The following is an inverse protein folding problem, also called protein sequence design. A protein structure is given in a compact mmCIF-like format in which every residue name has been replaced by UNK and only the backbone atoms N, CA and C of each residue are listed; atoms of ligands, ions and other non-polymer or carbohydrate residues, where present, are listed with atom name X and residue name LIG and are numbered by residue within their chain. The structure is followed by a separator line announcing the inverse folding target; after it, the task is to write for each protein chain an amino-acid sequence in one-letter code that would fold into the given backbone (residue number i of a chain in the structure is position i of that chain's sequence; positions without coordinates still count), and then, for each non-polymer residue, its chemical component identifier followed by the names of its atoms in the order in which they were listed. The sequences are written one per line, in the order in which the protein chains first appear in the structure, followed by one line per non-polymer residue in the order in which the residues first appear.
data_IF_406074756581
#
_entry.id   IF_406074756581
#
_cell.length_a   1.000
_cell.length_b   1.000
_cell.length_c   1.000
_cell.angle_alpha   90.00
_cell.angle_beta   90.00
_cell.angle_gamma   90.00
#
_symmetry.space_group_name_H-M   'P 1'
#
loop_
_entity.id
_entity.type
_entity.pdbx_description
1 polymer ?
#
# COMPACT_ATOMS: atom_id res chain seq x y z
N UNK A 1 18.50 -21.65 -5.58
CA UNK A 1 17.07 -21.71 -5.70
C UNK A 1 16.48 -20.69 -4.50
N UNK A 2 17.04 -20.62 -3.10
CA UNK A 2 16.81 -19.08 -2.08
C UNK A 2 16.60 -18.28 -3.20
N UNK A 3 17.22 -17.51 -3.54
CA UNK A 3 17.36 -16.01 -4.35
C UNK A 3 16.27 -16.02 -5.30
N UNK A 4 15.55 -16.82 -5.75
CA UNK A 4 14.67 -16.95 -6.68
C UNK A 4 13.32 -17.13 -5.92
N UNK A 5 13.41 -17.88 -4.97
CA UNK A 5 12.23 -17.42 -4.44
C UNK A 5 12.01 -16.61 -3.01
N UNK A 6 13.38 -15.53 -2.72
CA UNK A 6 12.65 -13.98 -2.59
C UNK A 6 12.47 -12.82 -3.28
N UNK A 7 13.15 -13.54 -4.34
CA UNK A 7 12.61 -12.45 -5.81
C UNK A 7 11.08 -12.96 -6.15
N UNK A 8 10.57 -14.06 -6.09
CA UNK A 8 8.73 -14.71 -5.86
C UNK A 8 8.17 -13.87 -4.98
N UNK A 9 8.56 -14.09 -3.81
CA UNK A 9 8.38 -13.49 -2.85
C UNK A 9 8.25 -11.78 -2.18
N UNK A 10 9.15 -10.98 -3.04
CA UNK A 10 9.12 -9.75 -3.53
C UNK A 10 8.13 -9.30 -4.23
N UNK A 11 7.92 -9.94 -5.92
CA UNK A 11 7.27 -9.78 -6.63
C UNK A 11 5.71 -10.30 -6.51
N UNK A 12 5.29 -10.88 -5.21
CA UNK A 12 4.17 -11.28 -4.74
C UNK A 12 3.51 -10.36 -4.29
N UNK A 13 4.46 -9.74 -2.91
CA UNK A 13 4.40 -8.89 -2.03
C UNK A 13 4.01 -7.16 -3.02
N UNK A 14 5.07 -6.77 -4.12
CA UNK A 14 4.60 -6.02 -5.08
C UNK A 14 3.50 -5.80 -5.49
N UNK A 15 3.59 -6.95 -6.68
CA UNK A 15 1.64 -7.37 -7.07
C UNK A 15 0.86 -6.78 -6.10
N UNK A 16 0.47 -7.13 -4.67
CA UNK A 16 -0.48 -7.30 -4.14
C UNK A 16 -0.55 -5.81 -3.41
N UNK A 17 -0.01 -5.04 -3.06
CA UNK A 17 0.70 -3.95 -2.45
C UNK A 17 -0.18 -2.99 -3.86
N UNK A 18 0.90 -3.08 -4.36
CA UNK A 18 0.69 -2.18 -5.80
C UNK A 18 -0.66 -2.00 -6.70
N UNK A 19 -1.20 -3.23 -6.72
CA UNK A 19 -2.21 -3.79 -7.71
C UNK A 19 -3.62 -3.15 -6.35
N UNK A 20 -3.53 -4.25 -5.38
CA UNK A 20 -4.61 -3.46 -4.38
C UNK A 20 -4.86 -2.16 -4.47
N UNK A 21 -3.71 -1.19 -4.64
CA UNK A 21 -4.11 0.36 -4.38
C UNK A 21 -4.52 0.86 -5.82
N UNK A 22 -4.02 0.20 -7.18
CA UNK A 22 -4.68 0.97 -8.17
C UNK A 22 -6.25 0.63 -7.98
N UNK A 23 -6.18 -0.81 -7.95
CA UNK A 23 -7.90 -1.78 -8.13
C UNK A 23 -8.77 -0.71 -6.91
N UNK A 24 -8.34 -0.15 -5.52
CA UNK A 24 -8.77 0.42 -4.88
C UNK A 24 -9.33 2.05 -5.57
N UNK A 25 -8.01 2.63 -5.79
CA UNK A 25 -8.24 4.06 -6.32
C UNK A 25 -9.07 4.65 -7.79
N UNK A 26 -8.64 3.17 -8.70
CA UNK A 26 -9.05 3.59 -10.21
C UNK A 26 -9.88 2.27 -10.47
N UNK A 27 -10.46 1.55 -10.00
CA UNK A 27 -11.92 0.64 -10.20
C UNK A 27 -12.93 0.80 -9.17
N UNK A 28 -12.52 0.26 -7.66
CA UNK A 28 -13.40 0.52 -6.31
C UNK A 28 -14.08 1.72 -6.25
N UNK A 29 -13.34 2.85 -6.47
CA UNK A 29 -14.01 4.21 -6.05
C UNK A 29 -14.95 4.73 -7.30
N UNK A 30 -14.48 4.79 -8.37
CA UNK A 30 -15.68 5.19 -9.39
C UNK A 30 -16.85 4.42 -9.10
N UNK A 31 -16.62 2.96 -8.94
CA UNK A 31 -17.63 1.97 -9.10
C UNK A 31 -18.82 2.11 -7.79
N UNK A 32 -18.24 2.35 -6.57
CA UNK A 32 -18.85 2.60 -5.28
C UNK A 32 -19.76 4.25 -5.44
N UNK A 33 -18.83 5.05 -6.40
CA UNK A 33 -19.80 6.69 -6.53
C UNK A 33 -20.88 6.64 -7.55
N UNK A 34 -20.53 5.59 -8.72
CA UNK A 34 -21.54 5.36 -9.67
C UNK A 34 -23.13 4.56 -8.99
N UNK A 35 -22.49 3.16 -8.25
CA UNK A 35 -23.82 2.44 -7.88
C UNK A 35 -24.51 2.82 -6.31
N UNK A 36 -23.11 3.30 -5.40
CA UNK A 36 -23.97 3.31 -4.01
C UNK A 36 -24.74 4.71 -3.70
N UNK A 37 -25.49 4.97 -2.88
CA UNK A 37 -25.76 6.43 -2.50
C UNK A 37 -24.69 6.62 -1.30
N UNK A 38 -24.43 8.24 -1.16
CA UNK A 38 -23.57 8.45 -0.59
C UNK A 38 -23.55 8.36 0.55
N UNK A 39 -24.32 7.90 1.89
CA UNK A 39 -24.49 7.00 3.03
C UNK A 39 -23.82 5.98 3.02
N UNK A 40 -23.84 5.07 1.83
CA UNK A 40 -23.68 3.61 1.86
C UNK A 40 -22.15 3.27 1.71
N UNK A 41 -21.53 4.55 1.00
CA UNK A 41 -20.41 4.46 0.15
C UNK A 41 -19.73 4.49 1.68
N UNK A 42 -19.24 5.19 2.66
CA UNK A 42 -18.45 5.02 4.25
C UNK A 42 -18.21 3.59 4.86
N UNK A 43 -19.59 2.99 4.87
CA UNK A 43 -19.91 1.48 5.38
C UNK A 43 -18.76 0.37 4.86
N UNK A 44 -19.22 0.79 3.14
CA UNK A 44 -18.51 -0.06 2.12
C UNK A 44 -16.77 0.16 2.14
N UNK A 45 -16.07 1.43 2.32
CA UNK A 45 -14.98 2.16 2.28
C UNK A 45 -14.33 1.09 3.75
N UNK A 46 -15.08 1.25 4.96
CA UNK A 46 -14.67 0.50 5.75
C UNK A 46 -14.39 -1.05 6.55
N UNK A 47 -15.39 -1.50 5.35
CA UNK A 47 -15.15 -2.72 5.28
C UNK A 47 -14.74 -3.56 4.13
N UNK A 48 -14.17 -2.81 3.05
CA UNK A 48 -12.99 -3.20 2.48
C UNK A 48 -11.77 -2.61 3.19
N UNK A 49 -11.58 -2.09 3.22
CA UNK A 49 -9.90 -2.12 4.53
C UNK A 49 -10.11 -2.54 5.72
N UNK A 50 -10.87 -3.44 6.51
CA UNK A 50 -11.11 -4.08 7.40
C UNK A 50 -10.28 -5.65 6.78
N UNK A 51 -10.56 -5.80 5.49
CA UNK A 51 -9.64 -7.05 4.90
C UNK A 51 -8.52 -7.00 4.01
N UNK A 52 -9.05 -5.53 3.35
CA UNK A 52 -7.38 -5.44 2.99
C UNK A 52 -5.97 -5.08 3.43
N UNK A 53 -6.34 -4.16 4.16
CA UNK A 53 -4.98 -3.46 5.40
C UNK A 53 -4.22 -4.51 5.51
N UNK A 54 -4.85 -5.66 6.71
CA UNK A 54 -4.33 -6.36 7.27
C UNK A 54 -3.29 -7.73 6.32
N UNK A 55 -4.10 -7.98 4.99
CA UNK A 55 -3.04 -8.48 3.62
C UNK A 55 -2.36 -7.88 3.39
N UNK A 56 -2.82 -6.62 2.96
CA UNK A 56 -1.64 -5.49 2.73
C UNK A 56 -0.25 -5.69 3.75
N UNK A 57 -0.89 -5.33 4.98
CA UNK A 57 0.66 -5.30 5.96
C UNK A 57 1.47 -6.82 5.52
N UNK A 58 0.89 -7.79 5.42
CA UNK A 58 1.09 -9.28 5.46
C UNK A 58 2.47 -9.05 3.86
N UNK A 59 1.76 -8.17 2.94
CA UNK A 59 2.70 -8.30 1.52
C UNK A 59 3.80 -7.46 1.80
N UNK A 60 3.71 -5.85 3.02
CA UNK A 60 4.79 -5.26 2.77
C UNK A 60 5.60 -5.93 3.81
N UNK A 61 5.50 -6.45 4.91
CA UNK A 61 6.37 -7.40 5.60
C UNK A 61 6.92 -8.32 4.68
N UNK A 62 6.60 -8.99 3.92
CA UNK A 62 7.21 -10.10 2.69
C UNK A 62 7.85 -9.14 2.14
N UNK A 63 7.56 -8.10 1.27
CA UNK A 63 8.28 -7.17 0.74
C UNK A 63 9.96 -6.79 1.08
N UNK A 64 9.44 -6.25 2.01
CA UNK A 64 10.51 -6.06 2.72
C UNK A 64 11.61 -7.03 3.27
N UNK A 65 11.13 -8.10 4.09
CA UNK A 65 12.08 -8.51 4.81
C UNK A 65 13.16 -9.66 3.50
N UNK A 66 11.82 -9.74 2.19
CA UNK A 66 12.61 -10.56 1.26
C UNK A 66 13.90 -9.32 0.20
N UNK A 67 13.24 -7.83 0.32
CA UNK A 67 14.20 -7.02 0.00
C UNK A 67 15.76 -7.07 0.90
N UNK A 68 15.29 -6.70 2.44
CA UNK A 68 16.78 -6.65 2.66
C UNK A 68 17.57 -7.89 2.91
N UNK A 69 16.28 -9.01 2.63
CA UNK A 69 17.85 -10.69 2.73
C UNK A 69 18.43 -10.61 1.16
N UNK A 70 17.78 -10.36 -0.04
CA UNK A 70 18.67 -9.55 -1.21
C UNK A 70 19.89 -8.35 -1.27
N UNK A 71 19.64 -7.49 -0.67
CA UNK A 71 20.39 -6.70 -0.35
C UNK A 71 21.98 -6.59 0.43
N UNK A 72 21.50 -7.88 1.08
CA UNK A 72 22.63 -8.71 1.97
C UNK A 72 23.42 -9.30 1.32
N UNK A 73 22.98 -9.85 0.16
CA UNK A 73 23.97 -10.98 -0.32
C UNK A 73 24.85 -10.14 -1.08
N UNK A 74 25.02 -9.05 -2.10
CA UNK A 74 26.41 -8.95 -2.38
C UNK A 74 26.83 -7.38 -1.39
N UNK A 75 26.27 -7.18 -0.43
CA UNK A 75 26.74 -5.96 1.09
C UNK A 75 26.45 -4.48 0.45
N UNK A 76 25.71 -4.07 1.26
CA UNK A 76 24.97 -2.94 0.74
C UNK A 76 25.95 -1.50 0.12
N UNK A 77 26.91 -1.58 0.44
CA UNK A 77 27.85 -0.90 0.17
C UNK A 77 27.60 -0.92 -1.85
N UNK A 78 28.07 -2.70 -2.23
CA UNK A 78 28.19 -2.82 -3.58
C UNK A 78 27.04 -3.08 -4.74
N UNK A 79 25.73 -2.60 -3.75
CA UNK A 79 24.54 -2.60 -4.72
C UNK A 79 24.13 -1.94 -5.57
N UNK A 80 23.32 -2.10 -6.96
CA UNK A 80 23.55 -1.01 -7.92
C UNK A 80 22.23 0.15 -6.88
N UNK A 81 22.71 1.06 -7.70
CA UNK A 81 21.94 2.61 -7.01
C UNK A 81 20.64 2.33 -7.25
N UNK A 82 19.75 1.27 -7.65
CA UNK A 82 18.39 1.69 -8.12
C UNK A 82 17.94 0.31 -7.22
N UNK A 83 18.55 -0.36 -6.42
CA UNK A 83 18.64 -1.10 -5.11
C UNK A 83 18.39 -0.25 -4.05
N UNK A 84 19.17 0.97 -3.73
CA UNK A 84 19.36 2.08 -3.01
C UNK A 84 17.80 2.75 -2.66
N UNK A 85 17.60 2.86 -3.98
CA UNK A 85 16.25 4.12 -4.68
C UNK A 85 15.21 3.12 -4.41
N UNK A 86 14.82 2.26 -4.24
CA UNK A 86 13.69 0.86 -4.06
C UNK A 86 13.81 0.86 -2.83
N UNK A 87 14.67 0.60 -1.76
CA UNK A 87 15.06 0.86 -0.51
C UNK A 87 14.05 2.07 -0.36
N UNK A 88 15.10 3.18 -0.53
CA UNK A 88 13.91 4.57 0.23
C UNK A 88 12.60 4.76 -0.18
N UNK A 89 12.64 4.15 -1.31
CA UNK A 89 10.89 4.73 -1.88
C UNK A 89 10.31 3.44 -1.09
N UNK A 90 10.42 2.50 -0.77
CA UNK A 90 9.72 1.37 -0.20
C UNK A 90 9.56 1.18 1.31
N UNK A 91 10.70 2.31 2.24
CA UNK A 91 10.68 2.73 3.41
C UNK A 91 9.46 3.66 3.39
N UNK A 92 9.59 4.68 2.91
CA UNK A 92 8.89 6.04 2.60
C UNK A 92 7.26 5.30 2.97
N UNK A 93 7.01 4.43 1.52
CA UNK A 93 5.83 3.77 1.24
C UNK A 93 5.42 2.88 2.70
N UNK A 94 6.16 2.43 3.38
CA UNK A 94 5.97 1.56 4.62
C UNK A 94 5.34 2.41 5.78
N UNK A 95 6.37 3.77 5.27
CA UNK A 95 5.77 4.38 6.68
C UNK A 95 4.27 5.49 6.41
N UNK A 96 4.05 5.77 5.20
CA UNK A 96 2.71 6.06 5.08
C UNK A 96 1.35 5.15 5.29
N UNK A 97 1.88 4.06 4.71
CA UNK A 97 1.18 2.83 4.60
C UNK A 97 0.77 2.68 6.50
N UNK A 98 1.75 2.26 7.03
CA UNK A 98 1.95 2.46 8.61
C UNK A 98 0.89 3.91 9.04
N UNK A 99 1.35 4.83 8.86
CA UNK A 99 0.09 5.90 9.25
C UNK A 99 -1.00 5.85 8.90
N UNK A 100 -1.37 5.40 7.52
CA UNK A 100 -3.29 5.05 6.88
C UNK A 100 -3.95 4.02 7.92
N UNK A 101 -2.77 3.02 8.19
CA UNK A 101 -3.40 1.36 9.45
C UNK A 101 -3.65 1.90 10.47
N UNK A 102 -2.40 2.78 11.16
CA UNK A 102 -2.72 2.73 12.52
C UNK A 102 -3.72 4.02 13.22
N UNK A 103 -3.35 5.42 12.29
CA UNK A 103 -3.96 6.25 12.13
C UNK A 103 -5.98 6.68 11.95
N UNK A 104 -5.46 6.70 10.18
CA UNK A 104 -6.73 7.16 9.46
C UNK A 104 -7.61 6.08 9.58
N UNK A 105 -7.61 4.85 9.30
CA UNK A 105 -8.47 3.36 9.24
C UNK A 105 -9.50 3.40 10.66
N UNK A 106 -8.80 3.26 11.87
CA UNK A 106 -9.87 3.55 12.88
C UNK A 106 -10.25 4.52 13.26
N UNK A 107 -9.98 6.09 12.73
CA UNK A 107 -10.90 7.06 12.80
C UNK A 107 -11.61 7.70 11.77
N UNK A 108 -11.94 6.27 10.41
CA UNK A 108 -12.60 6.22 9.38
C UNK A 108 -14.00 5.00 10.42
N UNK A 109 -13.17 4.21 10.59
CA UNK A 109 -14.36 2.52 11.87
C UNK A 109 -14.97 3.41 12.28
N UNK A 110 -14.40 4.29 13.69
CA UNK A 110 -15.33 5.11 14.56
C UNK A 110 -16.07 5.44 13.85
N UNK A 111 -15.77 6.82 13.38
CA UNK A 111 -16.64 7.59 12.63
C UNK A 111 -17.69 6.91 11.94
N UNK A 112 -17.79 5.99 11.27
CA UNK A 112 -18.76 5.14 10.48
C UNK A 112 -19.53 4.23 11.34
N UNK A 113 -19.10 4.05 12.74
CA UNK A 113 -19.71 3.12 14.29
C UNK A 113 -20.72 4.50 14.57
N UNK A 114 -20.65 5.54 14.84
CA UNK A 114 -21.28 6.58 15.61
C UNK A 114 -21.89 7.38 14.54
N UNK A 115 -22.35 6.62 13.28
CA UNK A 115 -23.16 7.67 12.14
C UNK A 115 -22.13 9.11 11.96
N UNK A 116 -21.11 9.37 12.74
CA UNK A 116 -20.37 10.75 12.01
C UNK A 116 -19.93 10.89 10.71
N UNK A 117 -21.17 11.10 9.85
CA UNK A 117 -20.85 10.88 8.51
C UNK A 117 -19.40 12.04 7.91
N UNK A 118 -19.69 13.61 8.18
CA UNK A 118 -18.90 14.45 7.66
C UNK A 118 -16.98 13.90 8.65
N UNK A 119 -17.03 13.31 9.57
CA UNK A 119 -15.97 12.80 9.99
C UNK A 119 -15.41 11.51 9.34
N UNK A 120 -15.90 10.67 9.20
CA UNK A 120 -16.10 9.50 8.38
C UNK A 120 -15.76 10.18 7.04
N UNK A 121 -16.02 11.27 6.18
CA UNK A 121 -15.63 11.52 5.17
C UNK A 121 -14.44 12.01 5.48
N UNK A 122 -13.66 12.63 6.12
CA UNK A 122 -12.49 13.48 6.75
C UNK A 122 -11.24 12.41 6.53
N UNK A 123 -11.81 11.28 6.93
CA UNK A 123 -10.61 10.18 7.31
C UNK A 123 -10.38 9.85 5.94
N UNK A 124 -11.56 9.11 5.53
CA UNK A 124 -11.53 8.43 3.88
C UNK A 124 -10.79 9.31 2.84
N UNK A 125 -11.43 10.79 3.20
CA UNK A 125 -10.01 11.37 2.41
C UNK A 125 -8.88 11.89 2.39
N UNK A 126 -8.70 11.61 3.35
CA UNK A 126 -6.76 11.49 4.43
C UNK A 126 -6.39 10.02 3.61
N UNK A 127 -7.37 9.10 3.63
CA UNK A 127 -6.51 7.94 3.07
C UNK A 127 -6.87 7.90 1.76
N UNK A 128 -7.82 8.45 0.72
CA UNK A 128 -7.53 8.41 -0.97
C UNK A 128 -6.44 9.10 -0.84
N UNK A 129 -6.34 10.30 0.05
CA UNK A 129 -5.21 10.98 -1.16
C UNK A 129 -3.41 10.34 -0.61
N UNK A 130 -3.24 9.64 0.16
CA UNK A 130 -1.97 8.78 0.66
C UNK A 130 -2.03 7.75 0.00
N UNK A 131 -3.02 6.56 -0.49
CA UNK A 131 -3.12 6.00 -1.61
C UNK A 131 -2.43 6.37 -2.35
N UNK A 132 -2.85 7.54 -2.66
CA UNK A 132 -2.88 7.71 -4.40
C UNK A 132 -1.16 8.74 -4.54
N UNK A 133 -0.88 9.29 -3.40
CA UNK A 133 0.78 9.04 -3.42
C UNK A 133 1.53 7.86 -2.90
N UNK A 134 1.20 6.92 -2.47
CA UNK A 134 1.82 5.38 -2.28
C UNK A 134 1.66 4.63 -4.06
N UNK A 135 0.84 4.94 -4.42
CA UNK A 135 0.69 4.44 -5.99
C UNK A 135 1.80 5.11 -6.83
N UNK A 136 1.33 6.62 -6.73
CA UNK A 136 2.56 6.71 -7.84
C UNK A 136 3.93 6.52 -7.10
N UNK A 137 4.17 6.30 -5.94
CA UNK A 137 5.89 6.22 -5.24
C UNK A 137 6.37 4.36 -5.66
N UNK A 138 4.89 3.99 -5.87
CA UNK A 138 4.34 2.22 -6.19
C UNK A 138 5.33 2.26 -7.53
N UNK A 139 4.63 2.94 -8.50
CA UNK A 139 4.92 3.02 -9.75
C UNK A 139 6.04 3.52 -9.89
N UNK A 140 7.49 4.40 -9.21
CA UNK A 140 8.15 5.16 -9.17
C UNK A 140 9.01 4.09 -9.02
N UNK A 141 8.78 3.29 -7.86
CA UNK A 141 9.67 2.07 -7.30
C UNK A 141 9.82 0.93 -8.26
N UNK A 142 8.91 0.85 -9.14
CA UNK A 142 9.07 -0.05 -10.55
C UNK A 142 9.71 0.08 -11.01
N UNK A 143 9.73 1.85 -11.95
CA UNK A 143 10.78 2.33 -12.54
C UNK A 143 12.29 1.95 -12.00
N UNK A 144 12.45 2.60 -10.58
CA UNK A 144 13.64 1.85 -10.14
C UNK A 144 14.21 0.24 -10.57
N UNK A 145 13.15 -0.10 -10.12
CA UNK A 145 13.68 -1.72 -10.48
C UNK A 145 14.48 -1.95 -11.89
N UNK A 146 13.93 -0.87 -12.72
CA UNK A 146 14.46 -1.26 -14.45
C UNK A 146 16.29 -0.88 -14.51
N UNK A 147 16.60 0.29 -13.50
CA UNK A 147 17.72 0.58 -13.55
C UNK A 147 18.69 -0.34 -12.84
N UNK A 148 18.00 -1.47 -12.05
CA UNK A 148 18.50 -2.33 -10.86
C UNK A 148 19.07 -3.59 -11.53
N UNK A 149 19.28 -3.20 -12.89
CA UNK A 149 19.46 -4.28 -13.90
C UNK A 149 21.01 -4.32 -14.08
#
# INVERSE_FOLDING_TARGET
MLRQALILVHLLGAILWIGGMFFAYVCLRPAAAQVLDPPQRLPLWSATFARFLPAAAVAVLALLASGFAMLAQPGFAQAPIGWHLMLALGLLMSGVFAYVHAVLYPRLRSACAEAAWPRAAQALNGIRRLVALNLVLGILTVAAAITAR
#
